data_IF_602010373287
#
_entry.id   IF_602010373287
#
_cell.length_a   1.000
_cell.length_b   1.000
_cell.length_c   1.000
_cell.angle_alpha   90.00
_cell.angle_beta   90.00
_cell.angle_gamma   90.00
#
_symmetry.space_group_name_H-M   'P 1'
#
loop_
_entity.id
_entity.type
_entity.pdbx_description
1 polymer ?
#
# COMPACT_ATOMS: atom_id res chain seq x y z
N UNK A 1 12.42 -27.99 -5.07
CA UNK A 1 12.45 -26.87 -4.43
C UNK A 1 13.17 -26.29 -4.56
N UNK A 2 14.39 -26.19 -4.11
CA UNK A 2 15.81 -26.24 -4.18
C UNK A 2 16.48 -26.06 -5.61
N UNK A 3 16.38 -27.02 -6.81
CA UNK A 3 16.35 -27.32 -8.01
C UNK A 3 15.85 -26.00 -8.63
N UNK A 4 14.88 -25.42 -8.03
CA UNK A 4 14.44 -24.29 -8.82
C UNK A 4 14.48 -22.87 -8.56
N UNK A 5 15.62 -22.85 -7.13
CA UNK A 5 16.17 -21.39 -6.84
C UNK A 5 15.09 -21.12 -5.63
N UNK A 6 14.23 -21.59 -5.52
CA UNK A 6 12.48 -21.42 -4.17
C UNK A 6 12.78 -22.19 -2.90
N UNK A 7 13.59 -21.08 -2.53
CA UNK A 7 13.54 -21.43 -0.42
C UNK A 7 12.40 -20.55 0.09
N UNK A 8 11.99 -21.83 1.22
CA UNK A 8 10.82 -21.36 2.13
C UNK A 8 10.88 -20.34 2.79
N UNK A 9 10.18 -19.26 2.66
CA UNK A 9 10.51 -18.22 3.32
C UNK A 9 10.23 -18.60 4.71
N UNK A 10 10.52 -17.84 5.91
CA UNK A 10 10.56 -18.62 7.23
C UNK A 10 9.86 -17.31 7.96
N UNK A 11 8.85 -17.57 9.01
CA UNK A 11 8.55 -16.32 9.77
C UNK A 11 9.23 -16.06 11.56
N UNK A 12 9.28 -15.16 11.46
CA UNK A 12 9.60 -14.98 13.03
C UNK A 12 8.46 -15.27 14.08
N UNK A 13 9.50 -16.17 14.95
CA UNK A 13 8.46 -16.55 16.45
C UNK A 13 8.11 -15.44 17.32
N UNK A 14 7.80 -14.76 16.82
CA UNK A 14 7.10 -13.48 17.56
C UNK A 14 6.04 -13.52 18.10
N UNK A 15 5.48 -12.98 19.27
CA UNK A 15 3.89 -13.14 19.44
C UNK A 15 2.98 -11.68 18.74
N UNK A 16 1.60 -12.02 19.25
CA UNK A 16 0.90 -10.80 18.15
C UNK A 16 1.34 -9.80 19.20
N UNK A 17 1.07 -9.35 20.56
CA UNK A 17 1.51 -8.11 21.19
C UNK A 17 2.85 -7.44 20.95
N UNK A 18 3.64 -8.43 20.99
CA UNK A 18 5.27 -7.81 20.57
C UNK A 18 5.14 -7.24 19.10
N UNK A 19 4.39 -7.91 18.28
CA UNK A 19 4.77 -7.86 17.01
C UNK A 19 3.59 -5.87 16.77
N UNK A 20 2.56 -5.59 17.44
CA UNK A 20 1.86 -4.44 17.11
C UNK A 20 2.43 -3.25 18.09
N UNK A 21 3.39 -3.82 19.19
CA UNK A 21 4.51 -2.90 19.51
C UNK A 21 5.17 -1.90 18.87
N UNK A 22 6.00 -3.36 18.03
CA UNK A 22 6.78 -2.89 16.68
C UNK A 22 6.12 -1.96 16.12
N UNK A 23 5.19 -2.33 15.07
CA UNK A 23 4.33 -1.58 14.20
C UNK A 23 3.82 -0.44 14.79
N UNK A 24 3.45 -0.19 15.88
CA UNK A 24 3.28 0.75 16.36
C UNK A 24 4.34 1.96 16.27
N UNK A 25 5.61 1.50 16.91
CA UNK A 25 6.66 2.26 16.61
C UNK A 25 6.69 2.57 15.25
N UNK A 26 6.43 2.19 14.22
CA UNK A 26 6.18 2.61 12.48
C UNK A 26 5.40 3.15 12.17
N UNK A 27 4.10 2.57 12.79
CA UNK A 27 3.31 3.64 12.48
C UNK A 27 3.12 5.20 12.95
N UNK A 28 3.44 5.04 14.08
CA UNK A 28 3.94 6.41 14.25
C UNK A 28 4.56 7.34 13.62
N UNK A 29 5.43 6.46 13.36
CA UNK A 29 6.94 7.61 13.07
C UNK A 29 6.28 7.33 11.41
N UNK A 30 5.37 6.48 10.68
CA UNK A 30 4.99 7.11 9.38
C UNK A 30 3.53 6.35 9.25
N UNK A 31 2.39 7.41 9.28
CA UNK A 31 1.38 7.30 9.64
C UNK A 31 0.26 7.02 8.35
N UNK A 32 1.28 7.39 7.62
CA UNK A 32 0.28 7.38 6.03
C UNK A 32 1.00 5.64 5.22
N UNK A 33 1.50 5.59 6.08
CA UNK A 33 1.94 4.11 5.17
C UNK A 33 1.11 2.77 4.93
N UNK A 34 1.01 2.03 3.40
CA UNK A 34 -0.33 1.13 3.37
C UNK A 34 0.60 -0.34 3.86
N UNK A 35 -0.18 -1.11 4.04
CA UNK A 35 -0.03 -2.84 4.32
C UNK A 35 1.13 -2.97 3.70
N UNK A 36 1.53 -2.66 2.52
CA UNK A 36 2.75 -2.92 2.02
C UNK A 36 3.79 -2.68 1.85
N UNK A 37 4.03 -1.38 2.81
CA UNK A 37 5.31 -0.49 3.24
C UNK A 37 5.79 -1.05 4.86
N UNK A 38 4.35 -0.64 5.37
CA UNK A 38 4.44 -1.62 6.50
C UNK A 38 5.21 -2.76 7.08
N UNK A 39 4.91 -3.54 6.23
CA UNK A 39 5.25 -4.95 6.28
C UNK A 39 6.99 -5.13 5.45
N UNK A 40 7.15 -4.24 4.85
CA UNK A 40 8.69 -3.92 4.51
C UNK A 40 9.52 -3.41 5.50
N UNK A 41 8.61 -2.51 6.20
CA UNK A 41 9.54 -1.95 7.55
C UNK A 41 9.89 -3.48 8.33
N UNK A 42 9.05 -3.87 8.49
CA UNK A 42 9.04 -4.91 9.64
C UNK A 42 10.46 -5.85 9.39
N UNK A 43 10.21 -6.27 7.69
CA UNK A 43 11.43 -7.27 7.63
C UNK A 43 12.91 -6.69 7.55
N UNK A 44 13.12 -4.99 7.41
CA UNK A 44 14.19 -4.90 7.49
C UNK A 44 14.23 -4.42 8.78
N UNK A 45 14.03 -4.60 10.23
CA UNK A 45 13.64 -4.63 11.28
C UNK A 45 13.74 -6.47 11.91
N UNK A 46 14.28 -6.89 10.74
CA UNK A 46 13.89 -8.67 11.00
C UNK A 46 12.68 -9.63 11.75
N UNK A 47 11.65 -8.77 11.50
CA UNK A 47 10.63 -9.52 12.01
C UNK A 47 9.50 -9.23 10.73
N UNK A 48 9.89 -11.32 10.70
CA UNK A 48 8.77 -11.53 9.26
C UNK A 48 7.66 -12.03 9.72
N UNK A 49 6.54 -11.44 9.79
CA UNK A 49 5.12 -12.08 10.16
C UNK A 49 4.38 -12.78 9.03
N UNK A 50 3.03 -13.31 8.95
CA UNK A 50 2.04 -13.59 8.17
C UNK A 50 1.36 -12.37 7.93
N UNK A 51 0.95 -12.69 6.63
CA UNK A 51 0.59 -11.43 6.29
C UNK A 51 -1.29 -11.36 6.26
N UNK A 52 -1.72 -12.28 7.21
CA UNK A 52 -3.24 -12.12 8.08
C UNK A 52 -3.06 -11.63 9.75
N UNK A 53 -1.56 -12.30 10.04
CA UNK A 53 -1.17 -11.30 11.40
C UNK A 53 -1.21 -9.84 11.47
N UNK A 54 -0.33 -9.31 10.29
CA UNK A 54 -0.32 -7.91 10.00
C UNK A 54 -1.86 -7.38 10.10
N UNK A 55 -2.22 -7.97 9.16
CA UNK A 55 -3.77 -7.21 9.18
C UNK A 55 -4.38 -6.98 10.46
N UNK A 56 -4.25 -7.87 10.70
CA UNK A 56 -4.98 -8.19 12.56
C UNK A 56 -4.88 -6.85 12.93
N UNK A 57 -2.73 -6.55 13.20
CA UNK A 57 -2.17 -5.58 13.93
C UNK A 57 -2.55 -4.37 13.36
N UNK A 58 -2.78 -4.51 12.49
CA UNK A 58 -2.73 -3.00 11.70
C UNK A 58 -4.89 -2.56 11.70
N UNK A 59 -5.68 -3.36 12.05
CA UNK A 59 -6.78 -3.22 12.20
C UNK A 59 -7.45 -2.86 13.47
N UNK A 60 -6.40 -3.69 14.58
CA UNK A 60 -6.45 -3.19 15.94
C UNK A 60 -6.03 -1.85 16.26
N UNK A 61 -5.06 -1.36 15.88
CA UNK A 61 -4.19 0.05 15.62
C UNK A 61 -4.98 1.11 15.09
N UNK A 62 -5.93 0.43 13.79
CA UNK A 62 -6.00 1.68 12.64
C UNK A 62 -7.21 1.36 12.02
N UNK A 63 -8.62 1.17 12.96
CA UNK A 63 -9.81 1.08 12.66
C UNK A 63 -9.85 2.32 11.54
N UNK A 64 -10.02 3.42 12.13
CA UNK A 64 -10.44 4.54 10.97
C UNK A 64 -9.30 4.92 10.13
N UNK A 65 -8.24 4.61 10.18
CA UNK A 65 -7.62 5.27 8.89
C UNK A 65 -7.36 4.21 7.80
N UNK A 66 -7.86 2.78 8.30
CA UNK A 66 -8.59 1.99 7.15
C UNK A 66 -9.47 2.39 6.59
N UNK A 67 -10.33 2.45 7.05
CA UNK A 67 -11.85 3.91 6.88
C UNK A 67 -11.52 4.52 5.70
N UNK A 68 -10.95 5.45 6.20
CA UNK A 68 -10.33 6.93 5.99
C UNK A 68 -9.90 6.55 3.82
N UNK A 69 -8.38 5.91 4.04
CA UNK A 69 -7.80 5.12 3.02
C UNK A 69 -8.88 4.69 1.76
N UNK A 70 -10.02 3.94 2.68
CA UNK A 70 -10.86 3.56 1.57
C UNK A 70 -11.78 4.50 1.13
N UNK A 71 -12.18 5.59 1.86
CA UNK A 71 -13.02 6.49 1.76
C UNK A 71 -12.44 7.53 0.19
N UNK A 72 -11.07 7.94 0.79
CA UNK A 72 -10.43 8.58 -0.08
C UNK A 72 -10.15 8.17 -1.45
N UNK A 73 -10.45 7.39 -2.35
CA UNK A 73 -10.48 6.55 -3.38
C UNK A 73 -10.30 7.75 -4.31
N UNK A 74 -9.18 7.75 -5.35
CA UNK A 74 -9.43 9.10 -6.02
C UNK A 74 -10.38 8.63 -7.18
N UNK A 75 -11.40 9.51 -7.70
CA UNK A 75 -12.29 9.22 -8.54
C UNK A 75 -11.85 8.93 -9.71
N UNK A 76 -11.75 8.09 -10.24
CA UNK A 76 -10.82 7.85 -11.60
C UNK A 76 -12.17 8.08 -12.48
N UNK A 77 -11.86 9.49 -13.38
CA UNK A 77 -12.45 10.02 -14.91
C UNK A 77 -12.33 8.53 -15.72
N UNK A 78 -14.26 8.37 -16.10
CA UNK A 78 -14.15 7.93 -17.15
C UNK A 78 -13.94 8.48 -18.19
N UNK A 79 -13.27 8.21 -19.21
CA UNK A 79 -13.14 8.25 -20.43
C UNK A 79 -13.23 7.63 -21.78
N UNK A 80 -14.16 8.22 -22.54
CA UNK A 80 -14.45 7.29 -23.54
C UNK A 80 -13.29 8.02 -24.99
N UNK A 81 -12.14 6.72 -25.28
CA UNK A 81 -11.25 6.93 -25.82
C UNK A 81 -11.07 6.31 -27.37
N UNK A 82 -11.18 6.56 -28.56
CA UNK A 82 -11.08 5.78 -29.68
C UNK A 82 -10.11 4.60 -29.76
N UNK A 83 -9.48 4.58 -29.09
CA UNK A 83 -8.16 3.78 -28.92
C UNK A 83 -7.36 3.34 -27.68
N UNK A 84 -6.61 2.63 -27.73
CA UNK A 84 -5.62 2.31 -26.23
C UNK A 84 -4.82 3.54 -26.07
N UNK A 85 -4.43 4.04 -27.11
CA UNK A 85 -2.66 5.09 -26.69
C UNK A 85 -3.67 6.62 -26.81
N UNK A 86 -4.82 6.92 -26.83
CA UNK A 86 -5.18 8.14 -26.94
C UNK A 86 -5.56 8.89 -25.99
N UNK A 87 -5.59 8.22 -24.29
CA UNK A 87 -5.33 8.97 -23.44
C UNK A 87 -3.70 9.56 -22.64
N UNK A 88 -3.03 8.95 -23.28
CA UNK A 88 -1.46 9.17 -23.13
C UNK A 88 -1.01 10.81 -23.90
N UNK A 89 -1.97 10.72 -25.04
CA UNK A 89 -2.03 12.07 -25.63
C UNK A 89 -2.48 13.24 -24.65
N UNK A 90 -3.69 12.98 -23.89
CA UNK A 90 -4.02 14.45 -23.33
C UNK A 90 -3.36 14.83 -22.04
N UNK A 91 -2.58 14.04 -21.22
CA UNK A 91 -1.54 14.41 -20.06
C UNK A 91 -0.50 14.99 -20.48
N UNK A 92 -0.43 15.27 -22.32
CA UNK A 92 0.98 16.20 -22.50
C UNK A 92 0.14 17.79 -22.29
N UNK A 93 0.23 18.73 -21.34
CA UNK A 93 -0.45 20.21 -21.12
C UNK A 93 0.40 21.03 -22.45
N UNK A 94 -0.06 20.43 -23.42
CA UNK A 94 0.08 21.08 -24.52
C UNK A 94 -1.34 22.48 -24.46
N UNK A 95 -1.56 23.62 -23.43
CA UNK A 95 -2.47 24.64 -23.58
C UNK A 95 -3.40 24.32 -24.69
N UNK A 96 -4.59 23.73 -24.57
CA UNK A 96 -5.56 24.67 -25.28
C UNK A 96 -5.97 25.75 -24.97
N UNK A 97 -5.34 27.31 -25.05
CA UNK A 97 -5.62 28.15 -25.59
C UNK A 97 -6.71 28.05 -26.76
N UNK A 98 -7.85 28.31 -26.27
CA UNK A 98 -9.20 28.23 -27.57
C UNK A 98 -10.41 28.91 -26.94
N UNK A 99 -10.68 30.31 -27.54
CA UNK A 99 -11.50 31.20 -26.82
C UNK A 99 -12.97 30.53 -27.05
N UNK A 100 -13.86 30.95 -26.24
CA UNK A 100 -15.15 31.32 -26.50
C UNK A 100 -15.90 31.40 -25.00
N UNK A 101 -16.19 32.21 -24.46
CA UNK A 101 -16.44 33.71 -24.54
C UNK A 101 -16.07 34.96 -23.60
#
# INVERSE_FOLDING_TARGET
>A
MSEFGLSKMTFSEIDDDNSDLKLGEIVKEFPLCGEAMLRQMLILKGIRIQRWRLRDSIHRMDDQGVHDRRTGRLHRRVYDAPGPNYLWNIDTNHLFVGDLL
#
